data_IF_959068916905
#
_entry.id   IF_959068916905
#
_cell.length_a   1.000
_cell.length_b   1.000
_cell.length_c   1.000
_cell.angle_alpha   90.00
_cell.angle_beta   90.00
_cell.angle_gamma   90.00
#
_symmetry.space_group_name_H-M   'P 1'
#
loop_
_entity.id
_entity.type
_entity.pdbx_description
1 polymer ?
#
# COMPACT_ATOMS: atom_id res chain seq x y z
N UNK A 1 -14.61 -3.02 -3.50
CA UNK A 1 -13.35 -3.49 -3.40
C UNK A 1 -12.44 -3.05 -2.34
N UNK A 2 -11.84 -3.81 -1.64
CA UNK A 2 -10.03 -3.53 -1.31
C UNK A 2 -9.51 -4.02 -1.76
N UNK A 3 -8.42 -2.89 -1.71
CA UNK A 3 -7.00 -3.29 -2.22
C UNK A 3 -5.97 -2.81 -1.01
N UNK A 4 -4.74 -3.74 -1.20
CA UNK A 4 -3.62 -3.59 -0.60
C UNK A 4 -2.19 -3.07 -1.03
N UNK A 5 -1.91 -1.77 -0.76
CA UNK A 5 -0.71 -1.03 -1.27
C UNK A 5 0.30 -1.92 -0.85
N UNK A 6 0.57 -1.82 0.61
CA UNK A 6 1.84 -2.41 1.32
C UNK A 6 1.19 -3.17 2.86
N UNK A 7 2.37 -3.88 3.19
CA UNK A 7 2.07 -4.94 4.37
C UNK A 7 1.69 -3.95 5.62
N UNK A 8 1.74 -4.74 7.01
CA UNK A 8 1.30 -3.97 8.52
C UNK A 8 2.62 -3.32 8.69
N UNK A 9 2.38 -2.37 9.81
CA UNK A 9 3.70 -2.08 10.73
C UNK A 9 4.05 -3.15 11.44
N UNK A 10 3.36 -3.96 12.22
CA UNK A 10 3.42 -5.08 12.69
C UNK A 10 4.03 -5.70 12.30
N UNK A 11 4.38 -6.20 10.87
CA UNK A 11 5.44 -7.42 10.36
C UNK A 11 6.44 -6.37 9.58
N UNK A 12 6.69 -5.36 9.81
CA UNK A 12 7.80 -4.52 8.80
C UNK A 12 7.56 -4.88 7.93
N UNK A 13 6.19 -4.74 7.38
CA UNK A 13 5.72 -4.97 5.87
C UNK A 13 5.20 -3.74 5.49
N UNK A 14 4.65 -3.03 6.04
CA UNK A 14 4.53 -1.59 5.53
C UNK A 14 5.51 -1.06 5.18
N UNK A 15 5.51 -0.03 3.47
CA UNK A 15 6.27 0.65 2.81
C UNK A 15 6.73 2.14 2.98
N UNK A 16 7.66 2.18 4.57
CA UNK A 16 8.25 3.32 5.07
C UNK A 16 9.23 4.06 3.98
N UNK A 17 9.53 5.76 4.40
CA UNK A 17 9.96 6.33 3.47
C UNK A 17 11.56 6.35 4.16
N UNK A 18 11.69 6.00 5.43
CA UNK A 18 12.82 5.91 6.19
C UNK A 18 12.64 4.35 6.40
N UNK A 19 13.91 3.82 7.10
CA UNK A 19 13.99 2.20 7.73
C UNK A 19 13.36 2.32 9.26
N UNK A 20 12.57 1.11 9.14
CA UNK A 20 11.69 0.92 10.43
C UNK A 20 12.80 1.22 11.91
N UNK A 21 12.69 2.40 12.98
CA UNK A 21 13.84 2.52 13.90
C UNK A 21 14.41 1.21 14.78
N UNK A 22 13.21 0.14 14.86
CA UNK A 22 13.45 -0.96 15.87
C UNK A 22 13.88 -2.04 14.85
N UNK A 23 14.01 -1.70 13.50
CA UNK A 23 14.29 -2.49 12.43
C UNK A 23 15.05 -1.92 10.93
N UNK A 24 15.85 -1.43 11.44
CA UNK A 24 17.05 -0.28 10.72
C UNK A 24 17.68 -1.05 8.84
N UNK A 25 17.53 -2.57 9.53
CA UNK A 25 17.96 -2.96 8.20
C UNK A 25 16.47 -3.41 6.91
N UNK A 26 15.45 -2.46 7.26
CA UNK A 26 14.22 -3.01 6.14
C UNK A 26 13.46 -1.82 6.37
N UNK A 27 12.93 -1.31 5.41
CA UNK A 27 12.30 0.02 4.80
C UNK A 27 10.44 -0.92 4.47
N UNK A 28 10.20 -2.15 5.35
CA UNK A 28 9.14 -2.75 4.43
C UNK A 28 9.03 -2.89 2.96
N UNK A 29 7.88 -3.22 2.13
CA UNK A 29 7.63 -3.32 0.75
C UNK A 29 6.52 -2.96 -0.08
N UNK A 30 6.21 -2.98 -0.70
CA UNK A 30 5.26 -2.19 -1.55
C UNK A 30 4.96 -3.51 -2.28
N UNK A 31 3.28 -4.04 -1.95
CA UNK A 31 2.67 -5.53 -2.33
C UNK A 31 2.16 -5.12 -3.93
N UNK A 32 1.56 -3.85 -4.26
CA UNK A 32 0.85 -3.74 -4.95
C UNK A 32 1.22 -2.36 -6.19
N UNK A 33 1.91 -2.25 -7.26
CA UNK A 33 2.44 -0.88 -7.61
C UNK A 33 1.30 -0.39 -8.01
N UNK A 34 2.27 1.30 -7.69
CA UNK A 34 0.88 2.27 -7.43
C UNK A 34 0.23 2.63 -8.98
N UNK A 35 0.92 1.90 -10.20
CA UNK A 35 0.24 1.75 -11.41
C UNK A 35 -0.80 1.09 -11.49
N UNK A 36 -1.05 0.24 -10.87
CA UNK A 36 -1.80 -1.08 -11.04
C UNK A 36 -2.81 -0.63 -9.84
N UNK A 37 -2.68 -0.17 -8.67
CA UNK A 37 -3.18 0.44 -7.97
C UNK A 37 -4.54 1.31 -8.66
N UNK A 38 -3.73 2.11 -9.49
CA UNK A 38 -3.72 3.08 -10.72
C UNK A 38 -5.15 2.87 -11.43
N UNK A 39 -4.83 1.92 -12.18
CA UNK A 39 -6.05 1.05 -13.55
C UNK A 39 -6.68 0.48 -12.39
N UNK A 40 -6.38 -0.66 -11.43
CA UNK A 40 -7.57 -0.62 -10.66
C UNK A 40 -8.62 0.08 -10.04
N UNK A 41 -8.39 0.84 -9.02
CA UNK A 41 -9.25 2.25 -9.17
C UNK A 41 -9.91 2.86 -10.31
N UNK A 42 -9.27 2.91 -11.24
CA UNK A 42 -10.14 3.61 -12.09
C UNK A 42 -11.04 2.06 -13.01
N UNK A 43 -10.94 0.82 -12.96
CA UNK A 43 -11.58 -0.39 -13.67
C UNK A 43 -12.79 -0.29 -12.48
N UNK A 44 -12.48 -0.11 -11.51
CA UNK A 44 -13.33 -0.62 -9.80
C UNK A 44 -14.83 0.65 -9.95
N UNK A 45 -14.04 1.82 -10.37
CA UNK A 45 -15.15 3.08 -10.55
C UNK A 45 -15.62 3.42 -11.30
N UNK A 46 -15.25 2.87 -12.65
CA UNK A 46 -16.29 2.52 -13.80
C UNK A 46 -17.60 1.73 -13.76
N UNK A 47 -17.02 0.58 -13.40
CA UNK A 47 -17.94 -0.42 -12.42
C UNK A 47 -18.81 -0.43 -11.70
N UNK A 48 -18.91 0.86 -11.18
CA UNK A 48 -19.72 1.82 -9.99
C UNK A 48 -19.51 0.95 -8.36
N UNK A 49 -18.38 0.60 -8.70
CA UNK A 49 -17.85 -0.17 -7.08
C UNK A 49 -17.50 0.73 -5.94
N UNK A 50 -17.74 1.27 -4.76
CA UNK A 50 -16.72 1.77 -3.93
C UNK A 50 -15.76 0.99 -3.82
N UNK A 51 -14.40 1.75 -3.93
CA UNK A 51 -12.92 1.38 -3.64
C UNK A 51 -12.24 1.76 -2.44
N UNK A 52 -12.11 0.89 -1.08
CA UNK A 52 -11.20 1.32 -0.01
C UNK A 52 -9.63 0.60 -0.76
N UNK A 53 -8.81 1.67 -0.21
CA UNK A 53 -7.15 1.51 -0.43
C UNK A 53 -6.24 1.40 0.70
N UNK A 54 -5.92 0.46 1.07
CA UNK A 54 -5.38 0.55 2.38
C UNK A 54 -3.75 0.51 2.35
N UNK A 55 -3.50 1.31 3.09
CA UNK A 55 -1.93 2.11 3.07
C UNK A 55 -1.64 1.98 4.51
N UNK A 56 -0.65 1.10 4.97
CA UNK A 56 0.15 1.49 6.36
C UNK A 56 1.17 2.77 6.57
N UNK A 57 1.55 3.36 5.26
CA UNK A 57 2.66 3.53 5.19
C UNK A 57 2.09 5.72 4.90
N UNK A 58 3.08 6.78 5.47
CA UNK A 58 2.99 7.90 4.90
C UNK A 58 3.34 7.85 3.68
N UNK A 59 2.99 7.72 2.16
CA UNK A 59 3.93 7.79 1.06
C UNK A 59 3.52 8.99 0.22
N UNK A 60 4.20 10.22 0.91
CA UNK A 60 4.20 11.77 0.30
C UNK A 60 5.52 12.13 1.37
#
# INVERSE_FOLDING_TARGET
VKLFADGALGSWGAALIAPYTDKPATQGFILTPPQTLHRLVERFYEDNFQVLCLTSSRTY
#
